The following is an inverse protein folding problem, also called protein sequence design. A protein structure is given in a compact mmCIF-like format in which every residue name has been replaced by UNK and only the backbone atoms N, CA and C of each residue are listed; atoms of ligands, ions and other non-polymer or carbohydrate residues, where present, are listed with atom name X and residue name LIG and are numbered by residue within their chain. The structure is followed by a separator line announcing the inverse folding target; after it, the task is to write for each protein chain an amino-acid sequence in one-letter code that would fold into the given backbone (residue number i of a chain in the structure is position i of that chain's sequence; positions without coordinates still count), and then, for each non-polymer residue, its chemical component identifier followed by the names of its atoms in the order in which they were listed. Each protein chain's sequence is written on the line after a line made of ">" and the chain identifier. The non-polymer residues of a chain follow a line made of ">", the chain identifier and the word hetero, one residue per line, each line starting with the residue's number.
data_IF_492006964814
#
_entry.id   IF_492006964814
#
_cell.length_a   1.000
_cell.length_b   1.000
_cell.length_c   1.000
_cell.angle_alpha   90.00
_cell.angle_beta   90.00
_cell.angle_gamma   90.00
#
_symmetry.space_group_name_H-M   'P 1'
#
loop_
_entity.id
_entity.type
_entity.pdbx_description
1 polymer ?
#
# COMPACT_ATOMS: atom_id res chain seq x y z
N UNK A 1 31.36 -9.00 -10.59
CA UNK A 1 30.12 -9.04 -10.00
C UNK A 1 28.93 -10.13 -10.46
N UNK A 2 29.39 -10.59 -11.02
CA UNK A 2 28.70 -11.52 -12.70
C UNK A 2 27.65 -12.58 -12.47
N UNK A 3 27.88 -13.14 -11.04
CA UNK A 3 27.15 -14.45 -10.75
C UNK A 3 26.08 -14.86 -10.66
N UNK A 4 25.01 -14.25 -11.05
CA UNK A 4 23.61 -14.68 -10.50
C UNK A 4 22.61 -13.86 -11.60
N UNK A 5 22.87 -13.67 -13.30
CA UNK A 5 21.80 -12.72 -14.16
C UNK A 5 21.19 -14.30 -14.45
N UNK A 6 21.33 -15.39 -13.93
CA UNK A 6 20.29 -16.56 -14.30
C UNK A 6 19.61 -16.71 -13.08
N UNK A 7 19.26 -15.69 -12.28
CA UNK A 7 18.43 -15.87 -11.17
C UNK A 7 17.59 -14.25 -11.19
N UNK A 8 18.03 -13.74 -11.96
CA UNK A 8 17.40 -12.08 -12.17
C UNK A 8 16.06 -11.65 -11.63
N UNK A 9 15.30 -12.53 -12.68
CA UNK A 9 13.79 -12.88 -12.49
C UNK A 9 13.43 -13.66 -11.10
N UNK A 10 14.30 -14.56 -10.07
CA UNK A 10 14.03 -15.56 -9.45
C UNK A 10 13.62 -14.96 -8.18
N UNK A 11 12.24 -15.12 -7.45
CA UNK A 11 11.74 -14.55 -6.00
C UNK A 11 12.52 -15.74 -5.39
N UNK A 12 12.78 -14.54 -4.13
CA UNK A 12 13.32 -16.14 -2.61
C UNK A 12 12.62 -17.31 -2.50
N UNK A 13 11.12 -17.29 -3.23
CA UNK A 13 10.35 -18.70 -2.67
C UNK A 13 11.09 -19.80 -3.78
N UNK A 14 10.98 -19.28 -5.25
CA UNK A 14 11.42 -19.97 -6.40
C UNK A 14 12.99 -20.64 -6.05
N UNK A 15 14.01 -19.81 -5.37
CA UNK A 15 14.87 -20.42 -4.97
C UNK A 15 14.67 -21.05 -3.60
N UNK A 16 14.26 -21.14 -3.04
CA UNK A 16 13.91 -22.06 -1.96
C UNK A 16 13.47 -23.34 -2.67
N UNK A 17 12.38 -23.98 -3.63
CA UNK A 17 11.75 -24.25 -3.70
C UNK A 17 13.34 -25.40 -4.82
N UNK A 18 13.86 -25.25 -5.37
CA UNK A 18 15.06 -25.60 -6.16
C UNK A 18 15.97 -25.45 -5.31
N UNK A 19 16.08 -25.38 -3.84
CA UNK A 19 17.64 -25.49 -2.68
C UNK A 19 16.34 -26.80 -2.35
N UNK A 20 15.50 -26.91 -1.67
CA UNK A 20 14.41 -28.18 -1.45
C UNK A 20 14.81 -29.57 -2.62
N UNK A 21 14.82 -29.17 -3.87
CA UNK A 21 14.87 -29.89 -4.63
C UNK A 21 15.88 -30.78 -5.00
N UNK A 22 17.12 -30.15 -4.27
CA UNK A 22 18.46 -30.36 -4.50
C UNK A 22 19.10 -31.00 -3.24
N UNK A 23 18.40 -30.90 -2.23
CA UNK A 23 18.56 -31.72 -1.15
C UNK A 23 17.76 -32.76 -1.14
N UNK A 24 16.73 -32.78 -1.76
CA UNK A 24 16.21 -34.52 -2.30
C UNK A 24 16.83 -35.28 -2.80
N UNK A 25 17.41 -34.93 -3.84
CA UNK A 25 18.29 -35.33 -5.18
C UNK A 25 19.71 -36.10 -3.92
N UNK A 26 19.93 -34.46 -3.34
CA UNK A 26 21.43 -35.59 -2.31
C UNK A 26 21.27 -35.87 -1.32
N UNK A 27 20.45 -35.91 -0.72
CA UNK A 27 20.09 -36.63 0.17
C UNK A 27 19.59 -38.54 0.13
N UNK A 28 18.92 -38.62 -1.47
CA UNK A 28 18.37 -39.88 -2.29
C UNK A 28 19.66 -40.71 -2.23
N UNK A 29 20.53 -39.83 -3.29
CA UNK A 29 21.88 -40.52 -3.63
C UNK A 29 22.60 -41.06 -2.28
N UNK A 30 23.55 -39.73 -1.35
CA UNK A 30 23.17 -40.51 -0.59
C UNK A 30 23.40 -41.63 -0.01
N UNK A 31 21.79 -41.03 0.35
CA UNK A 31 21.61 -42.11 1.54
C UNK A 31 20.40 -43.52 1.11
N UNK A 32 20.11 -43.25 -0.19
CA UNK A 32 19.39 -44.33 -0.13
C UNK A 32 20.23 -44.84 -1.48
N UNK A 33 20.93 -44.65 -1.90
CA UNK A 33 21.87 -45.22 -3.02
C UNK A 33 23.42 -45.47 -2.40
N UNK A 34 24.28 -44.85 -2.05
CA UNK A 34 25.61 -45.14 -1.98
C UNK A 34 26.15 -45.57 -0.56
N UNK A 35 24.74 -45.26 0.35
CA UNK A 35 25.38 -45.49 1.74
C UNK A 35 24.45 -46.80 2.37
N UNK A 36 23.46 -47.16 1.80
CA UNK A 36 22.84 -48.34 1.73
C UNK A 36 23.52 -49.89 1.56
N UNK A 37 23.87 -50.63 1.88
CA UNK A 37 24.21 -52.08 1.57
C UNK A 37 24.01 -52.41 0.84
N UNK A 38 22.41 -52.57 0.88
CA UNK A 38 21.80 -53.07 -0.65
C UNK A 38 21.73 -52.39 -1.57
N UNK A 39 21.63 -51.82 -1.76
CA UNK A 39 21.56 -51.11 -3.20
C UNK A 39 22.70 -50.53 -3.53
N UNK A 40 24.11 -50.13 -2.43
CA UNK A 40 24.83 -50.17 -3.17
C UNK A 40 25.77 -51.26 -4.02
N UNK A 41 25.73 -52.51 -3.45
CA UNK A 41 26.11 -54.05 -3.87
C UNK A 41 25.24 -54.16 -5.41
N UNK A 42 24.54 -53.41 -5.76
CA UNK A 42 23.75 -53.44 -7.11
C UNK A 42 25.06 -52.58 -8.37
N UNK A 43 26.25 -52.22 -7.75
CA UNK A 43 26.73 -50.84 -8.50
C UNK A 43 28.34 -51.32 -8.88
N UNK A 44 28.99 -51.10 -9.95
CA UNK A 44 30.16 -51.51 -9.50
C UNK A 44 31.01 -50.67 -9.19
N UNK A 45 32.31 -50.71 -8.95
CA UNK A 45 33.30 -49.72 -8.27
C UNK A 45 33.05 -48.12 -8.54
N UNK A 46 33.54 -48.01 -9.81
CA UNK A 46 33.28 -46.82 -10.71
C UNK A 46 31.83 -45.94 -10.65
N UNK A 47 30.95 -46.98 -10.80
CA UNK A 47 29.64 -45.96 -10.78
C UNK A 47 29.71 -45.63 -9.34
N UNK A 48 29.93 -46.26 -8.41
CA UNK A 48 29.32 -45.99 -6.87
C UNK A 48 30.43 -44.30 -6.54
N UNK A 49 31.66 -44.06 -7.25
CA UNK A 49 32.39 -43.30 -7.54
C UNK A 49 32.45 -42.10 -7.95
N UNK A 50 31.10 -42.47 -9.41
CA UNK A 50 30.93 -41.11 -10.22
C UNK A 50 29.71 -41.38 -9.42
N UNK A 51 28.56 -41.57 -8.81
CA UNK A 51 27.81 -41.51 -7.56
C UNK A 51 28.08 -40.42 -7.04
N UNK A 52 29.23 -40.71 -5.95
CA UNK A 52 29.60 -39.55 -4.94
C UNK A 52 30.53 -38.40 -5.56
N UNK A 53 30.96 -38.71 -7.00
CA UNK A 53 31.21 -36.91 -7.36
C UNK A 53 30.19 -36.33 -7.84
N UNK A 54 28.60 -36.74 -8.04
CA UNK A 54 27.72 -36.23 -8.36
C UNK A 54 26.73 -35.98 -7.21
N UNK A 55 26.82 -36.93 -5.73
CA UNK A 55 26.76 -36.52 -4.72
C UNK A 55 27.50 -35.05 -4.44
N UNK A 56 28.42 -34.84 -4.32
CA UNK A 56 28.96 -33.36 -3.72
C UNK A 56 29.05 -32.55 -5.22
N UNK A 57 28.52 -32.71 -5.73
CA UNK A 57 28.47 -31.60 -6.94
C UNK A 57 27.13 -31.16 -6.71
N UNK A 58 25.98 -31.80 -5.99
CA UNK A 58 24.48 -31.23 -5.57
C UNK A 58 24.94 -31.06 -4.67
N UNK A 59 25.59 -31.33 -3.35
CA UNK A 59 25.59 -30.78 -2.26
C UNK A 59 26.41 -29.21 -2.72
N UNK A 60 27.23 -29.28 -3.56
CA UNK A 60 27.78 -27.67 -3.82
C UNK A 60 27.05 -26.54 -4.33
N UNK A 61 25.99 -27.53 -5.40
CA UNK A 61 25.22 -26.83 -5.53
C UNK A 61 23.90 -26.24 -4.83
N UNK A 62 23.37 -27.27 -3.99
CA UNK A 62 22.75 -26.87 -2.46
C UNK A 62 23.05 -25.53 -1.85
N UNK A 63 24.32 -25.38 -1.42
CA UNK A 63 24.82 -24.31 -0.69
C UNK A 63 25.01 -23.14 -1.67
N UNK A 64 25.10 -23.54 -2.87
CA UNK A 64 25.36 -22.06 -3.72
C UNK A 64 23.36 -21.47 -3.79
N UNK A 65 22.55 -22.24 -3.72
CA UNK A 65 21.11 -22.45 -4.01
C UNK A 65 20.44 -21.49 -2.20
N UNK A 66 21.05 -21.76 -0.94
CA UNK A 66 21.15 -21.10 0.13
C UNK A 66 21.58 -20.00 0.17
N UNK A 67 22.62 -19.33 -0.34
CA UNK A 67 23.46 -18.30 -0.52
C UNK A 67 22.71 -17.39 -1.50
N UNK A 68 22.35 -18.02 -3.01
CA UNK A 68 21.75 -17.44 -3.72
C UNK A 68 19.86 -17.12 -2.88
N UNK A 69 19.08 -17.87 -2.38
CA UNK A 69 17.74 -17.19 -1.38
C UNK A 69 18.34 -16.21 -0.24
N UNK A 70 19.06 -16.76 0.61
CA UNK A 70 19.36 -15.59 1.54
C UNK A 70 19.25 -14.18 1.12
N UNK A 71 20.52 -14.19 0.19
CA UNK A 71 20.51 -12.93 -0.66
C UNK A 71 19.15 -12.36 -1.39
N UNK A 72 18.06 -13.06 -2.41
CA UNK A 72 17.09 -12.56 -2.61
C UNK A 72 16.22 -12.09 -1.49
N UNK A 73 16.13 -12.84 -0.35
CA UNK A 73 15.09 -12.53 0.86
C UNK A 73 15.67 -10.98 1.29
N UNK A 74 16.53 -10.48 1.50
CA UNK A 74 17.23 -9.66 1.90
C UNK A 74 17.10 -8.29 0.81
N UNK A 75 17.08 -8.59 -0.64
CA UNK A 75 16.36 -7.75 -1.41
C UNK A 75 14.70 -7.58 -1.66
N UNK A 76 13.94 -8.70 -1.41
CA UNK A 76 12.46 -8.55 -1.18
C UNK A 76 12.64 -7.72 0.08
N UNK A 77 12.83 -7.85 1.07
CA UNK A 77 12.61 -6.97 2.29
C UNK A 77 12.74 -5.75 2.29
N UNK A 78 14.34 -5.54 1.33
CA UNK A 78 14.35 -4.18 1.24
C UNK A 78 13.15 -3.58 0.15
N UNK A 79 13.01 -3.65 -0.76
CA UNK A 79 12.03 -3.68 -1.43
C UNK A 79 10.67 -3.38 -0.80
N UNK A 80 10.08 -4.11 0.01
CA UNK A 80 9.01 -4.37 0.96
C UNK A 80 9.28 -2.76 1.64
N UNK A 81 10.36 -2.37 2.60
CA UNK A 81 10.76 -1.60 3.19
C UNK A 81 10.82 -0.30 2.67
N UNK A 82 11.46 -0.14 1.38
CA UNK A 82 11.24 0.88 0.55
C UNK A 82 9.74 1.47 0.10
N UNK A 83 9.24 0.33 -0.18
CA UNK A 83 7.91 0.66 -0.51
C UNK A 83 6.92 1.29 0.48
N UNK A 84 7.31 0.63 2.07
CA UNK A 84 6.59 0.97 3.16
C UNK A 84 7.06 2.27 3.63
N UNK A 85 8.12 2.81 2.95
CA UNK A 85 8.84 4.08 3.59
C UNK A 85 7.92 5.00 2.41
N UNK A 86 7.87 5.06 1.06
CA UNK A 86 6.96 5.58 0.01
C UNK A 86 5.42 5.96 0.51
N UNK A 87 4.72 4.70 0.76
CA UNK A 87 3.30 4.93 0.90
C UNK A 87 3.39 5.22 2.87
N UNK A 88 4.58 5.31 3.57
CA UNK A 88 4.34 6.89 4.72
C UNK A 88 4.28 8.07 3.92
N UNK A 89 5.07 8.65 3.37
CA UNK A 89 5.18 9.77 2.39
C UNK A 89 4.08 10.11 1.90
N UNK A 90 2.89 9.10 1.10
CA UNK A 90 2.30 9.49 -0.04
C UNK A 90 0.99 10.10 1.49
N UNK A 91 0.78 9.05 2.49
CA UNK A 91 -0.33 9.06 3.64
C UNK A 91 0.08 10.76 4.70
N UNK A 92 1.49 10.90 4.92
CA UNK A 92 1.65 11.85 5.35
C UNK A 92 1.67 13.67 4.47
N UNK A 93 2.02 14.09 3.33
CA UNK A 93 1.90 14.79 2.30
C UNK A 93 -0.01 14.68 1.55
N UNK A 94 -0.54 13.56 2.29
CA UNK A 94 -1.67 13.87 2.12
C UNK A 94 -2.88 14.08 3.12
N UNK A 95 -2.58 14.04 4.19
CA UNK A 95 -3.01 14.72 5.61
C UNK A 95 -2.32 15.86 5.62
N UNK A 96 -1.29 16.35 5.11
CA UNK A 96 -0.58 17.80 4.92
C UNK A 96 -1.65 18.98 4.28
N UNK A 97 -1.76 17.95 2.90
CA UNK A 97 -2.28 18.84 1.96
C UNK A 97 -3.96 19.17 2.44
N UNK A 98 -4.48 18.25 2.60
CA UNK A 98 -5.74 18.57 3.41
C UNK A 98 -5.81 19.17 4.89
N UNK A 99 -5.05 19.22 5.77
CA UNK A 99 -5.03 20.15 7.05
C UNK A 99 -4.70 21.48 6.44
N UNK A 100 -3.72 21.45 4.73
CA UNK A 100 -3.59 22.70 5.00
C UNK A 100 -4.70 23.71 4.43
N UNK A 101 -5.59 23.36 4.10
CA UNK A 101 -7.03 23.68 3.83
C UNK A 101 -7.68 24.29 4.51
N UNK A 102 -7.75 23.02 5.93
CA UNK A 102 -8.24 23.42 7.19
C UNK A 102 -7.83 22.42 7.95
N UNK A 103 -7.23 22.76 8.93
CA UNK A 103 -6.32 22.14 10.25
C UNK A 103 -7.31 21.03 11.18
N UNK A 104 -8.77 21.86 11.63
CA UNK A 104 -9.83 21.76 12.18
C UNK A 104 -10.49 19.96 11.96
N UNK A 105 -9.87 19.34 12.71
CA UNK A 105 -10.56 17.83 12.50
C UNK A 105 -12.17 17.29 12.82
N UNK A 106 -12.92 18.50 13.44
CA UNK A 106 -14.07 18.14 13.39
C UNK A 106 -15.07 18.72 12.36
N UNK A 107 -14.22 19.66 11.28
CA UNK A 107 -15.07 20.07 10.29
C UNK A 107 -14.67 19.50 9.02
N UNK A 108 -15.42 20.01 7.60
CA UNK A 108 -14.83 19.68 6.64
C UNK A 108 -15.27 20.30 5.54
N UNK A 109 -14.35 21.29 4.89
CA UNK A 109 -14.48 22.51 4.27
C UNK A 109 -15.11 22.94 2.74
N UNK A 110 -15.87 23.32 2.41
CA UNK A 110 -16.32 23.08 0.92
C UNK A 110 -15.17 23.10 -0.07
N UNK A 111 -13.70 23.66 0.21
CA UNK A 111 -12.59 23.51 -0.46
C UNK A 111 -11.87 22.04 -0.74
N UNK A 112 -11.66 21.46 1.14
CA UNK A 112 -11.90 20.25 1.05
C UNK A 112 -12.23 18.70 0.25
N UNK A 113 -13.74 19.39 0.34
CA UNK A 113 -14.63 18.35 -0.48
C UNK A 113 -14.60 18.94 -1.62
N UNK A 114 -14.75 19.59 -2.73
CA UNK A 114 -14.04 20.29 -4.19
C UNK A 114 -13.01 19.41 -4.45
N UNK A 115 -11.97 19.59 -4.05
CA UNK A 115 -10.53 19.22 -4.30
C UNK A 115 -10.52 17.50 -3.90
N UNK A 116 -11.34 17.12 -3.27
CA UNK A 116 -11.37 15.86 -2.76
C UNK A 116 -12.11 14.93 -4.02
N UNK A 117 -13.59 15.40 -4.46
CA UNK A 117 -13.91 15.12 -5.22
C UNK A 117 -13.08 15.42 -6.85
N UNK A 118 -12.19 16.57 -7.07
CA UNK A 118 -11.84 17.02 -8.40
C UNK A 118 -10.73 15.32 -8.49
N UNK A 119 -10.03 15.24 -7.28
CA UNK A 119 -9.11 14.75 -7.58
C UNK A 119 -9.65 13.15 -7.51
N UNK A 120 -10.51 12.68 -7.10
CA UNK A 120 -11.35 11.23 -6.79
C UNK A 120 -11.75 11.40 -8.79
N UNK A 121 -11.94 12.52 -9.76
CA UNK A 121 -12.06 12.27 -10.93
C UNK A 121 -10.38 11.61 -11.64
N UNK A 122 -9.84 12.00 -11.64
CA UNK A 122 -8.27 12.16 -12.20
C UNK A 122 -8.25 10.28 -11.78
N UNK A 123 -8.35 10.24 -10.37
CA UNK A 123 -8.13 8.80 -9.91
C UNK A 123 -8.68 7.59 -10.37
N UNK A 124 -9.88 7.64 -10.85
CA UNK A 124 -10.81 6.58 -10.82
C UNK A 124 -11.20 6.39 -9.70
N UNK A 125 -10.99 7.06 -8.78
CA UNK A 125 -11.64 6.61 -7.40
C UNK A 125 -12.74 6.60 -7.22
N UNK A 126 -13.24 5.79 -6.97
CA UNK A 126 -15.34 5.62 -6.51
C UNK A 126 -15.35 6.97 -5.13
N UNK A 127 -16.36 7.60 -6.10
CA UNK A 127 -16.94 9.41 -5.09
C UNK A 127 -18.08 8.67 -4.27
N UNK A 128 -18.20 8.21 -3.40
CA UNK A 128 -19.28 8.25 -2.46
C UNK A 128 -19.21 9.05 -0.96
N UNK A 129 -19.18 9.70 -1.32
CA UNK A 129 -19.92 10.88 -0.42
C UNK A 129 -20.69 10.61 0.80
N UNK A 130 -20.96 10.73 2.43
CA UNK A 130 -21.44 10.42 3.22
C UNK A 130 -22.96 10.87 2.66
N UNK A 131 -24.13 10.57 2.95
CA UNK A 131 -25.24 11.63 3.08
C UNK A 131 -25.69 11.76 4.72
N UNK A 132 -26.19 13.30 4.79
CA UNK A 132 -26.09 13.98 5.67
C UNK A 132 -27.62 13.89 6.41
N UNK A 133 -28.42 12.85 5.82
CA UNK A 133 -29.99 13.10 6.17
C UNK A 133 -29.89 11.39 7.11
N UNK A 134 -30.22 11.22 8.00
CA UNK A 134 -30.66 9.69 8.79
C UNK A 134 -31.97 9.56 7.38
N UNK A 135 -31.17 8.30 6.82
CA UNK A 135 -31.95 7.35 6.15
C UNK A 135 -33.04 6.77 7.12
N UNK A 136 -34.13 7.15 7.35
CA UNK A 136 -34.91 6.81 8.22
C UNK A 136 -35.42 4.84 7.88
N UNK A 137 -34.88 4.25 6.47
CA UNK A 137 -35.53 2.93 6.36
C UNK A 137 -34.19 2.13 6.71
N UNK A 138 -33.19 2.61 6.82
CA UNK A 138 -31.62 1.96 7.06
C UNK A 138 -31.40 1.49 8.37
N UNK A 139 -32.92 0.49 8.59
CA UNK A 139 -33.03 0.10 9.63
C UNK A 139 -32.48 0.28 11.04
N UNK A 140 -33.54 0.74 11.51
CA UNK A 140 -33.70 0.66 13.06
C UNK A 140 -33.06 -0.05 14.18
N UNK A 141 -32.51 -0.96 13.65
CA UNK A 141 -31.22 -1.60 14.59
C UNK A 141 -30.47 -1.33 14.28
N UNK A 142 -29.66 -0.50 13.19
CA UNK A 142 -27.84 -0.19 13.54
C UNK A 142 -27.41 1.13 13.91
N UNK A 143 -28.59 1.55 14.03
CA UNK A 143 -28.57 3.06 14.83
C UNK A 143 -28.39 3.21 16.22
N UNK A 144 -27.18 2.96 16.79
CA UNK A 144 -26.56 2.97 18.20
C UNK A 144 -25.86 4.65 18.11
N UNK A 145 -26.49 5.36 17.53
CA UNK A 145 -26.06 6.71 17.69
C UNK A 145 -27.26 7.80 18.45
N UNK A 146 -26.91 8.02 19.48
CA UNK A 146 -27.10 9.11 20.56
C UNK A 146 -28.40 10.14 19.68
N UNK A 147 -27.83 11.31 18.98
CA UNK A 147 -27.83 12.09 18.39
C UNK A 147 -27.74 12.56 16.85
N UNK A 148 -28.49 13.12 16.81
CA UNK A 148 -28.04 13.38 14.73
C UNK A 148 -26.69 14.11 14.65
N UNK A 149 -26.40 14.96 15.76
CA UNK A 149 -24.69 15.55 15.72
C UNK A 149 -23.91 14.70 15.83
N UNK A 150 -23.95 13.54 16.55
CA UNK A 150 -22.98 12.23 16.62
C UNK A 150 -23.03 11.89 14.89
N UNK A 151 -24.29 11.52 13.79
CA UNK A 151 -24.00 10.85 12.80
C UNK A 151 -23.12 11.98 12.12
N UNK A 152 -23.62 13.48 11.91
CA UNK A 152 -23.00 14.72 10.94
C UNK A 152 -21.25 14.51 11.57
N UNK A 153 -20.50 14.70 13.18
CA UNK A 153 -19.46 14.48 13.33
C UNK A 153 -18.67 12.40 12.70
N UNK A 154 -19.35 11.89 12.71
CA UNK A 154 -19.08 10.80 12.37
C UNK A 154 -18.78 10.75 10.59
N UNK A 155 -19.78 11.33 10.05
CA UNK A 155 -19.87 11.44 8.21
C UNK A 155 -18.72 12.34 8.05
N UNK A 156 -18.05 13.60 8.88
CA UNK A 156 -17.25 14.29 8.69
C UNK A 156 -15.96 13.73 8.44
N UNK A 157 -15.88 12.86 9.84
CA UNK A 157 -14.46 11.74 9.34
C UNK A 157 -14.04 11.10 8.76
N UNK A 158 -15.15 10.20 8.22
CA UNK A 158 -15.48 9.36 7.19
C UNK A 158 -14.65 10.25 5.98
N UNK A 159 -15.51 11.07 5.49
CA UNK A 159 -15.00 12.37 4.29
C UNK A 159 -13.83 12.35 4.45
N UNK A 160 -13.48 12.40 5.47
CA UNK A 160 -11.58 12.90 5.34
C UNK A 160 -10.87 11.96 5.14
N UNK A 161 -11.25 10.77 5.84
CA UNK A 161 -10.72 9.38 5.72
C UNK A 161 -10.50 9.37 4.04
N UNK A 162 -11.84 9.49 3.30
CA UNK A 162 -12.19 9.06 2.16
C UNK A 162 -11.13 10.20 1.38
N UNK A 163 -11.10 11.52 1.55
CA UNK A 163 -10.43 12.50 1.29
C UNK A 163 -8.39 11.89 0.76
N UNK A 164 -8.31 11.49 2.38
CA UNK A 164 -6.77 11.58 2.48
C UNK A 164 -6.64 10.07 1.74
N UNK A 165 -7.43 8.95 1.90
CA UNK A 165 -7.24 7.86 0.64
C UNK A 165 -7.04 8.20 -0.94
N UNK A 166 -7.78 9.16 -1.11
CA UNK A 166 -8.41 9.85 -2.53
C UNK A 166 -6.82 10.39 -2.78
N UNK A 167 -6.47 11.19 -1.99
CA UNK A 167 -5.17 12.07 -1.98
C UNK A 167 -4.30 11.57 -2.24
N UNK A 168 -3.80 10.48 -1.66
CA UNK A 168 -2.90 8.94 -1.66
C UNK A 168 -2.64 8.34 -2.90
N UNK A 169 -3.69 8.15 -3.11
CA UNK A 169 -3.58 7.21 -4.43
C UNK A 169 -3.53 8.61 -5.60
N UNK A 170 -3.80 9.65 -5.44
CA UNK A 170 -3.15 10.97 -6.90
C UNK A 170 -1.77 10.83 -6.57
N UNK A 171 -1.03 10.75 -5.32
CA UNK A 171 0.36 11.10 -4.78
C UNK A 171 1.07 9.68 -5.32
N UNK A 172 0.47 8.36 -5.71
CA UNK A 172 0.53 7.63 -6.06
C UNK A 172 1.46 7.46 -7.12
N UNK A 173 1.46 8.37 -7.77
CA UNK A 173 1.56 8.47 -9.45
C UNK A 173 3.04 8.85 -9.79
N UNK A 174 3.22 9.95 -8.60
CA UNK A 174 4.68 10.37 -8.75
C UNK A 174 5.73 9.47 -8.68
N UNK A 175 5.53 8.11 -8.28
CA UNK A 175 6.79 6.70 -8.73
C UNK A 175 6.20 5.62 -9.56
N UNK A 176 7.24 4.93 -9.72
CA UNK A 176 6.72 3.64 -10.51
C UNK A 176 8.19 2.82 -10.40
N UNK A 177 7.87 1.47 -10.08
CA UNK A 177 8.52 0.80 -10.07
C UNK A 177 9.45 0.60 -11.31
N UNK A 178 10.74 0.40 -11.79
CA UNK A 178 11.28 0.10 -12.91
C UNK A 178 11.82 -1.18 -12.76
N UNK A 179 11.07 -1.97 -13.74
CA UNK A 179 11.54 -3.27 -13.48
C UNK A 179 12.78 -3.06 -14.30
N UNK A 180 13.72 -2.34 -15.16
CA UNK A 180 15.05 -2.28 -15.47
C UNK A 180 16.10 -2.40 -14.71
N UNK A 181 15.87 -1.73 -13.28
CA UNK A 181 16.51 -1.26 -12.28
C UNK A 181 16.40 -1.68 -11.02
N UNK A 182 15.11 -2.67 -10.91
CA UNK A 182 14.79 -3.30 -9.57
C UNK A 182 14.32 -2.36 -8.58
N UNK A 183 13.85 -1.35 -9.03
CA UNK A 183 13.96 -0.13 -7.82
C UNK A 183 12.87 0.64 -8.20
N UNK A 184 12.61 1.25 -7.43
CA UNK A 184 11.28 2.48 -7.22
C UNK A 184 11.89 3.69 -7.95
N UNK A 185 11.70 4.36 -8.48
CA UNK A 185 11.89 5.38 -9.54
C UNK A 185 10.83 6.54 -9.27
N UNK A 186 11.82 7.99 -9.10
CA UNK A 186 10.73 9.04 -8.77
C UNK A 186 10.21 9.60 -10.05
N UNK A 187 8.85 9.81 -10.72
CA UNK A 187 8.58 10.25 -12.04
C UNK A 187 8.53 11.89 -11.33
N UNK A 188 7.71 12.14 -10.36
CA UNK A 188 7.82 13.38 -9.75
C UNK A 188 8.29 13.83 -8.58
N UNK A 189 8.90 14.99 -8.11
CA UNK A 189 8.79 14.98 -6.40
C UNK A 189 7.94 14.97 -5.67
N UNK A 190 7.51 14.40 -4.37
CA UNK A 190 6.37 14.06 -4.29
C UNK A 190 5.70 15.16 -3.68
N UNK A 191 6.54 16.73 -3.13
CA UNK A 191 6.68 17.69 -3.28
C UNK A 191 5.75 18.43 -4.14
N UNK A 192 6.20 18.41 -5.55
CA UNK A 192 5.43 18.42 -6.64
C UNK A 192 4.18 18.07 -6.89
N UNK A 193 4.46 16.93 -6.56
CA UNK A 193 3.11 16.25 -6.71
C UNK A 193 2.03 16.88 -6.03
N UNK A 194 2.31 17.01 -4.63
CA UNK A 194 1.52 17.79 -3.56
C UNK A 194 1.32 18.92 -3.99
N UNK A 195 2.08 20.12 -4.72
CA UNK A 195 1.46 21.24 -5.00
C UNK A 195 0.36 20.93 -6.56
N UNK A 196 1.12 20.05 -7.22
CA UNK A 196 -0.01 19.59 -8.52
C UNK A 196 -1.80 19.15 -7.70
N UNK A 197 -1.60 18.33 -6.92
CA UNK A 197 -3.24 18.17 -6.21
C UNK A 197 -3.42 19.79 -5.95
N UNK A 198 -2.59 20.13 -4.98
CA UNK A 198 -3.62 21.37 -4.77
C UNK A 198 -3.84 22.52 -5.98
N UNK A 199 -3.18 22.33 -7.15
CA UNK A 199 -3.70 23.37 -8.26
C UNK A 199 -4.55 22.73 -8.86
N UNK A 200 -5.31 21.46 -8.76
CA UNK A 200 -6.47 21.20 -8.57
C UNK A 200 -7.55 22.37 -8.70
N UNK A 201 -7.31 22.99 -7.72
CA UNK A 201 -8.51 24.25 -6.82
C UNK A 201 -8.93 24.82 -8.45
N UNK A 202 -7.82 24.98 -9.31
CA UNK A 202 -8.04 26.04 -10.56
C UNK A 202 -8.16 25.38 -11.67
N UNK A 203 -9.10 24.07 -11.97
CA UNK A 203 -9.10 22.98 -12.58
C UNK A 203 -10.40 23.24 -12.68
N UNK A 204 -11.03 22.80 -13.96
CA UNK A 204 -12.44 22.84 -14.41
C UNK A 204 -13.21 21.82 -13.51
N UNK A 205 -12.66 20.65 -13.48
CA UNK A 205 -12.90 19.49 -12.58
C UNK A 205 -13.61 19.97 -10.80
N UNK A 206 -12.55 20.84 -10.91
CA UNK A 206 -13.06 21.85 -8.81
C UNK A 206 -14.66 22.40 -9.39
N UNK A 207 -14.66 23.43 -10.36
CA UNK A 207 -15.39 23.58 -10.84
C UNK A 207 -16.86 23.77 -10.96
N UNK A 208 -16.78 22.70 -11.21
CA UNK A 208 -17.63 20.95 -11.81
C UNK A 208 -18.46 20.47 -10.66
N UNK A 209 -17.36 20.58 -9.28
CA UNK A 209 -17.28 19.44 -7.44
C UNK A 209 -18.48 20.43 -7.80
N UNK A 210 -17.86 21.80 -7.67
CA UNK A 210 -18.70 22.61 -7.08
C UNK A 210 -19.90 23.27 -7.06
N UNK A 211 -20.36 22.94 -8.85
CA UNK A 211 -21.55 23.02 -9.28
C UNK A 211 -22.61 21.53 -8.90
N UNK A 212 -21.82 20.27 -8.98
CA UNK A 212 -22.43 19.55 -8.84
C UNK A 212 -22.98 18.82 -7.54
N UNK A 213 -22.32 19.24 -6.68
CA UNK A 213 -22.34 18.92 -5.44
C UNK A 213 -22.87 19.86 -4.37
N UNK A 214 -23.34 20.99 -4.90
CA UNK A 214 -23.81 22.40 -4.15
C UNK A 214 -24.98 22.11 -3.46
N UNK A 215 -26.17 20.93 -3.27
CA UNK A 215 -26.67 20.54 -1.74
C UNK A 215 -25.91 19.87 -1.18
N UNK A 216 -24.56 18.72 -1.40
CA UNK A 216 -24.03 18.13 -0.19
C UNK A 216 -22.97 19.58 0.37
N UNK A 217 -22.96 20.67 -0.31
CA UNK A 217 -21.97 21.78 0.17
C UNK A 217 -22.68 22.70 1.62
N UNK A 218 -23.57 22.30 1.28
CA UNK A 218 -25.06 23.74 1.97
C UNK A 218 -25.11 22.72 3.22
N UNK A 219 -25.24 22.09 3.16
CA UNK A 219 -25.30 20.87 4.40
C UNK A 219 -24.09 20.64 5.36
N UNK A 220 -22.77 20.80 4.88
CA UNK A 220 -21.57 20.63 5.45
C UNK A 220 -21.13 22.24 5.76
N UNK A 221 -21.55 22.65 4.67
CA UNK A 221 -21.39 24.57 5.53
C UNK A 221 -22.18 24.83 7.27
N UNK A 222 -23.60 24.74 6.96
CA UNK A 222 -24.66 24.58 7.95
C UNK A 222 -24.07 23.51 9.40
N UNK A 223 -23.44 22.56 9.44
CA UNK A 223 -22.75 21.60 10.17
C UNK A 223 -21.37 22.54 10.53
N UNK A 224 -20.80 23.12 9.83
CA UNK A 224 -19.55 23.69 9.90
C UNK A 224 -19.66 25.06 10.91
N UNK A 225 -20.83 25.60 10.16
CA UNK A 225 -21.27 26.61 11.45
C UNK A 225 -21.81 26.86 12.63
N UNK A 226 -22.33 25.28 12.90
CA UNK A 226 -23.12 24.60 13.96
C UNK A 226 -21.89 24.67 15.09
N UNK A 227 -20.96 23.70 14.70
CA UNK A 227 -19.35 23.66 15.15
C UNK A 227 -18.95 24.80 15.42
N UNK A 228 -18.23 25.91 14.74
CA UNK A 228 -17.92 27.19 14.82
C UNK A 228 -18.58 28.28 16.10
N UNK A 229 -19.72 28.10 15.81
CA UNK A 229 -20.92 28.09 16.79
C UNK A 229 -20.81 27.47 18.26
N UNK A 230 -20.59 26.61 18.85
CA UNK A 230 -20.37 25.85 19.92
C UNK A 230 -19.01 25.69 20.35
N UNK A 231 -18.12 26.14 19.66
CA UNK A 231 -16.77 26.47 19.87
C UNK A 231 -16.37 28.25 20.37
N UNK A 232 -16.78 28.94 20.13
CA UNK A 232 -16.87 30.04 19.82
C UNK A 232 -17.63 30.57 21.48
N UNK A 233 -18.97 29.77 21.35
CA UNK A 233 -19.74 29.68 23.06
C UNK A 233 -19.16 29.08 24.00
N UNK A 234 -18.63 28.12 24.07
CA UNK A 234 -17.49 27.63 24.98
C UNK A 234 -16.44 28.66 25.80
N UNK A 235 -15.62 29.39 24.54
CA UNK A 235 -14.42 30.72 24.72
C UNK A 235 -14.94 31.73 25.37
N UNK A 236 -16.36 32.06 25.34
CA UNK A 236 -17.04 33.47 25.54
C UNK A 236 -17.58 33.00 26.89
N UNK A 237 -17.32 31.42 27.51
CA UNK A 237 -18.13 31.02 29.06
C UNK A 237 -16.47 30.46 29.60
N UNK A 238 -15.76 30.51 29.71
CA UNK A 238 -14.55 30.42 30.23
C UNK A 238 -13.27 31.60 30.55
N UNK A 239 -13.96 32.76 30.58
CA UNK A 239 -13.84 34.26 30.73
C UNK A 239 -14.75 34.46 31.81
#
# INVERSE_FOLDING_TARGET
>A
MSDLDFTKHWTSDRTRRKQTALTRLSNGLLKEVIEDPFSKDLFEREEIEAMKVAAQALSNAKKKFAHIKERKVRIEKRKDNELANIEKQYKQYAIETLNSLNPNPDTFTREQFCLWVAAASFTGSLLNPENWELDINDGIDKHYLENDNALRKRNVQAMREKAIKTFEHHLRRSWKFSFKNDSWEVIVPIKEAAMHLKNLMNHQKYIEAEKNHAYQLEHLEAYNREVEAVKRRKDIKSV
#
